data_IF_035612295923
#
_entry.id   IF_035612295923
#
_cell.length_a   1.000
_cell.length_b   1.000
_cell.length_c   1.000
_cell.angle_alpha   90.00
_cell.angle_beta   90.00
_cell.angle_gamma   90.00
#
_symmetry.space_group_name_H-M   'P 1'
#
loop_
_entity.id
_entity.type
_entity.pdbx_description
1 polymer ?
#
# COMPACT_ATOMS: atom_id res chain seq x y z
N UNK A 1 -8.07 -14.61 10.67
CA UNK A 1 -8.04 -13.22 10.87
C UNK A 1 -7.12 -12.97 9.48
N UNK A 2 -8.03 -11.78 9.27
CA UNK A 2 -7.68 -11.14 8.24
C UNK A 2 -6.39 -10.53 7.86
N UNK A 3 -5.49 -10.67 6.80
CA UNK A 3 -4.20 -10.02 6.41
C UNK A 3 -4.52 -8.44 6.68
N UNK A 4 -3.48 -7.71 7.76
CA UNK A 4 -3.43 -6.10 7.68
C UNK A 4 -2.66 -5.71 6.34
N UNK A 5 -2.64 -4.78 6.11
CA UNK A 5 -1.86 -4.34 4.09
C UNK A 5 -2.09 -3.18 5.00
N UNK A 6 -0.83 -2.49 5.37
CA UNK A 6 -0.78 -1.05 5.65
C UNK A 6 -0.19 -0.19 4.59
N UNK A 7 -0.63 0.99 4.37
CA UNK A 7 -0.51 2.15 3.19
C UNK A 7 0.43 3.21 4.29
N UNK A 8 2.17 2.88 4.08
CA UNK A 8 2.49 4.48 4.43
C UNK A 8 2.69 5.38 3.45
N UNK A 9 2.13 6.81 3.34
CA UNK A 9 1.85 7.75 2.89
C UNK A 9 3.28 8.83 3.62
N UNK A 10 4.30 9.60 2.52
CA UNK A 10 5.20 10.22 3.06
C UNK A 10 4.86 11.51 1.79
N UNK A 11 4.41 12.70 2.81
CA UNK A 11 4.11 13.71 1.98
C UNK A 11 4.77 14.86 1.35
N UNK A 12 5.71 15.15 0.70
CA UNK A 12 5.88 16.67 0.30
C UNK A 12 4.78 17.49 -0.54
N UNK A 13 5.61 18.59 -0.63
CA UNK A 13 4.52 19.59 -2.15
C UNK A 13 4.97 19.19 -3.14
N UNK A 14 6.07 18.48 -3.62
CA UNK A 14 6.45 17.94 -4.83
C UNK A 14 6.25 16.65 -5.90
N UNK A 15 5.53 15.71 -4.69
CA UNK A 15 5.88 14.42 -4.55
C UNK A 15 4.64 13.45 -3.30
N UNK A 16 4.76 13.14 -3.39
CA UNK A 16 4.36 11.48 -1.98
C UNK A 16 5.03 10.41 -2.56
N UNK A 17 5.71 9.62 -1.22
CA UNK A 17 5.64 8.68 -1.37
C UNK A 17 5.24 7.56 -1.02
N UNK A 18 4.15 6.48 -1.60
CA UNK A 18 3.28 5.62 -1.29
C UNK A 18 4.38 3.98 -0.79
N UNK A 19 3.55 3.22 0.55
CA UNK A 19 4.47 2.06 0.46
C UNK A 19 3.32 1.21 1.22
N UNK A 20 3.07 0.26 0.19
CA UNK A 20 2.11 -1.01 0.45
C UNK A 20 2.78 -2.12 1.65
N UNK A 21 2.84 -2.51 2.72
CA UNK A 21 3.31 -3.50 3.27
C UNK A 21 2.27 -4.84 4.37
N UNK A 22 2.92 -5.65 4.17
CA UNK A 22 1.98 -6.47 5.37
C UNK A 22 3.03 -6.25 6.76
N UNK A 23 3.40 -6.33 7.80
CA UNK A 23 3.40 -6.77 8.80
C UNK A 23 3.55 -7.94 9.37
N UNK A 24 4.45 -8.53 9.12
CA UNK A 24 4.54 -10.37 10.15
C UNK A 24 5.62 -10.32 11.30
N UNK A 25 4.59 -11.00 12.35
CA UNK A 25 5.17 -11.03 13.63
C UNK A 25 6.39 -12.09 12.93
N UNK A 26 7.64 -11.72 14.09
CA UNK A 26 8.70 -12.36 13.60
C UNK A 26 9.56 -12.76 12.54
N UNK A 27 9.03 -11.94 11.42
CA UNK A 27 9.86 -12.02 10.80
C UNK A 27 10.05 -10.59 9.82
N UNK A 28 10.95 -9.90 8.97
CA UNK A 28 11.28 -8.75 8.03
C UNK A 28 9.32 -8.63 7.46
N UNK A 29 8.87 -7.81 7.43
CA UNK A 29 7.69 -6.99 6.85
C UNK A 29 7.96 -7.70 5.43
N UNK A 30 6.54 -7.71 4.78
CA UNK A 30 6.45 -7.92 3.53
C UNK A 30 6.23 -6.58 2.66
N UNK A 31 7.01 -6.03 1.89
CA UNK A 31 6.72 -4.99 1.01
C UNK A 31 6.06 -5.28 -0.34
N UNK A 32 5.12 -4.82 -0.59
CA UNK A 32 4.13 -5.17 -1.72
C UNK A 32 4.60 -4.19 -2.89
N UNK A 33 4.28 -2.59 -2.64
CA UNK A 33 4.49 -1.64 -3.88
C UNK A 33 5.40 -0.60 -2.56
N UNK A 34 6.49 -0.22 -3.65
CA UNK A 34 6.60 1.50 -2.91
C UNK A 34 7.58 2.51 -3.99
N UNK A 35 6.40 3.55 -4.02
CA UNK A 35 6.59 4.17 -5.47
C UNK A 35 6.28 5.61 -5.10
N UNK A 36 7.09 6.58 -6.12
CA UNK A 36 6.76 7.93 -6.12
C UNK A 36 6.05 8.65 -6.86
N UNK A 37 4.69 9.19 -6.80
CA UNK A 37 3.69 10.00 -7.03
C UNK A 37 4.07 11.13 -7.61
N UNK A 38 3.20 12.11 -8.28
CA UNK A 38 2.88 13.36 -8.04
C UNK A 38 1.65 13.56 -7.20
N UNK A 39 1.81 14.62 -6.46
CA UNK A 39 0.67 15.06 -5.22
C UNK A 39 -0.38 15.77 -5.32
N UNK A 40 -1.11 14.43 -6.04
CA UNK A 40 -2.47 14.46 -6.59
C UNK A 40 -3.30 13.15 -5.57
N UNK A 41 -4.15 13.70 -5.21
CA UNK A 41 -4.74 12.08 -4.39
C UNK A 41 -5.30 11.24 -5.63
N UNK A 42 -5.69 10.93 -6.61
CA UNK A 42 -5.80 10.58 -7.53
C UNK A 42 -4.92 9.44 -7.67
N UNK A 43 -3.44 9.94 -7.50
CA UNK A 43 -2.18 8.40 -7.30
C UNK A 43 -2.62 7.48 -6.37
N UNK A 44 -3.04 8.15 -4.88
CA UNK A 44 -3.56 7.63 -4.23
C UNK A 44 -4.63 6.77 -4.36
N UNK A 45 -5.75 6.76 -5.34
CA UNK A 45 -6.89 6.02 -5.11
C UNK A 45 -6.18 5.13 -6.38
N UNK A 46 -5.64 5.16 -7.27
CA UNK A 46 -4.85 4.40 -8.46
C UNK A 46 -4.31 3.49 -7.83
N UNK A 47 -3.36 3.70 -6.81
CA UNK A 47 -2.13 2.91 -6.36
C UNK A 47 -2.95 1.89 -5.19
N UNK A 48 -4.06 2.02 -4.67
CA UNK A 48 -4.52 1.03 -3.57
C UNK A 48 -5.84 0.81 -4.60
N UNK A 49 -6.22 0.45 -5.94
CA UNK A 49 -7.02 -0.47 -6.68
C UNK A 49 -5.86 -1.02 -7.49
N UNK A 50 -4.80 -1.00 -7.81
CA UNK A 50 -3.69 -1.61 -8.49
C UNK A 50 -2.92 -2.57 -7.35
N UNK A 51 -3.10 -1.91 -6.19
CA UNK A 51 -2.48 -2.66 -5.07
C UNK A 51 -3.81 -3.35 -4.84
N UNK A 52 -4.97 -3.73 -5.01
CA UNK A 52 -5.77 -4.71 -4.93
C UNK A 52 -5.96 -5.83 -5.83
N UNK A 53 -5.91 -5.34 -6.86
CA UNK A 53 -5.47 -6.28 -8.02
C UNK A 53 -4.70 -7.56 -8.10
N UNK A 54 -3.34 -6.52 -7.28
CA UNK A 54 -2.00 -7.83 -7.28
C UNK A 54 -2.31 -8.61 -5.73
N UNK A 55 -3.22 -7.90 -5.10
CA UNK A 55 -2.96 -9.07 -3.88
C UNK A 55 -4.34 -10.24 -4.31
N UNK A 56 -4.94 -9.91 -5.33
CA UNK A 56 -5.86 -10.38 -5.50
C UNK A 56 -7.14 -10.61 -5.13
N UNK A 57 -8.38 -10.76 -5.63
CA UNK A 57 -9.68 -10.38 -5.60
C UNK A 57 -10.28 -11.48 -4.39
N UNK A 58 -9.79 -12.81 -4.69
CA UNK A 58 -10.23 -13.83 -3.68
C UNK A 58 -9.24 -13.99 -2.01
N UNK A 59 -8.62 -12.93 -1.95
CA UNK A 59 -7.66 -13.28 -1.05
C UNK A 59 -8.66 -11.96 -0.02
N UNK A 60 -8.25 -12.94 1.58
CA UNK A 60 -9.29 -12.15 2.47
C UNK A 60 -8.18 -10.81 3.76
N UNK A 61 -8.00 -9.79 3.55
CA UNK A 61 -7.30 -8.68 3.74
C UNK A 61 -8.35 -7.52 3.53
N UNK A 62 -7.84 -6.29 5.03
CA UNK A 62 -8.00 -5.59 5.24
C UNK A 62 -6.60 -3.80 5.12
N UNK A 63 -7.52 -3.04 4.29
CA UNK A 63 -6.32 -2.15 4.43
C UNK A 63 -6.27 -0.71 5.30
N UNK A 64 -5.14 -0.50 5.93
CA UNK A 64 -5.58 0.32 6.77
C UNK A 64 -4.23 1.21 6.94
#
# INVERSE_FOLDING_TARGET
MNRIIKIGMDVHSTNYTLCAMEPVIGAEDRVFANIQVTPDYKNILMFIEELKLKLGVSDTYDIE
#
